data_IF_943586240470
#
_entry.id   IF_943586240470
#
_cell.length_a   1.000
_cell.length_b   1.000
_cell.length_c   1.000
_cell.angle_alpha   90.00
_cell.angle_beta   90.00
_cell.angle_gamma   90.00
#
_symmetry.space_group_name_H-M   'P 1'
#
loop_
_entity.id
_entity.type
_entity.pdbx_description
1 polymer ?
#
# COMPACT_ATOMS: atom_id res chain seq x y z
N UNK A 1 34.55 7.40 1.33
CA UNK A 1 34.09 6.10 0.69
C UNK A 1 32.83 5.50 1.01
N UNK A 2 31.69 5.33 -0.11
CA UNK A 2 30.54 4.62 0.87
C UNK A 2 30.75 3.64 0.57
N UNK A 3 29.87 2.67 1.38
CA UNK A 3 29.92 1.17 1.48
C UNK A 3 28.57 0.91 2.37
N UNK A 4 28.36 -0.69 2.27
CA UNK A 4 27.42 -1.32 3.35
C UNK A 4 28.03 -0.94 5.18
N UNK A 5 26.74 -0.55 5.51
CA UNK A 5 27.24 -1.15 6.99
C UNK A 5 27.06 -2.00 7.69
N UNK A 6 27.64 -2.19 8.68
CA UNK A 6 27.77 -4.05 9.78
C UNK A 6 27.81 -3.50 11.29
N UNK A 7 27.24 -4.32 11.39
CA UNK A 7 27.15 -4.42 12.73
C UNK A 7 28.22 -3.52 13.93
N UNK A 8 29.43 -3.73 13.61
CA UNK A 8 30.69 -2.93 13.53
C UNK A 8 30.65 -1.54 13.78
N UNK A 9 29.90 -1.20 12.92
CA UNK A 9 29.36 0.51 13.06
C UNK A 9 28.15 0.91 13.92
N UNK A 10 27.16 -0.16 14.18
CA UNK A 10 26.17 0.27 15.24
C UNK A 10 26.51 1.25 16.50
N UNK A 11 28.20 1.58 17.04
CA UNK A 11 28.21 2.34 17.66
C UNK A 11 28.11 4.01 17.24
N UNK A 12 29.00 3.91 16.22
CA UNK A 12 29.24 5.42 15.61
C UNK A 12 27.64 5.71 14.42
N UNK A 13 26.80 4.79 14.51
CA UNK A 13 25.67 4.84 13.77
C UNK A 13 24.77 5.34 14.66
N UNK A 14 24.75 5.56 16.16
CA UNK A 14 23.69 5.59 17.00
C UNK A 14 24.40 7.37 17.51
N UNK A 15 25.75 7.24 17.23
CA UNK A 15 26.27 8.53 17.74
C UNK A 15 25.82 9.73 17.05
N UNK A 16 25.69 9.37 15.37
CA UNK A 16 25.56 10.46 14.66
C UNK A 16 23.84 10.60 14.58
N UNK A 17 23.14 9.06 14.93
CA UNK A 17 21.83 10.03 15.45
C UNK A 17 21.40 10.54 16.28
N UNK A 18 22.03 10.85 17.78
CA UNK A 18 22.12 11.18 18.82
C UNK A 18 22.23 12.88 18.72
N UNK A 19 23.43 12.85 17.83
CA UNK A 19 24.01 14.39 17.15
C UNK A 19 22.79 15.00 16.35
N UNK A 20 21.90 14.09 15.44
CA UNK A 20 21.38 15.03 14.30
C UNK A 20 20.28 15.31 14.80
N UNK A 21 19.25 14.63 15.48
CA UNK A 21 17.75 14.19 15.83
C UNK A 21 18.07 14.71 17.49
N UNK A 22 16.55 15.50 17.54
CA UNK A 22 16.24 15.92 19.40
C UNK A 22 15.05 14.63 19.76
N UNK A 23 14.28 14.37 18.76
CA UNK A 23 12.90 13.50 18.94
C UNK A 23 13.37 12.14 17.67
N UNK A 24 12.75 11.17 18.12
CA UNK A 24 12.24 10.26 17.10
C UNK A 24 13.67 9.60 16.80
N UNK A 25 14.30 9.33 17.63
CA UNK A 25 15.31 8.88 17.41
C UNK A 25 15.56 7.07 17.64
N UNK A 26 16.11 6.80 16.35
CA UNK A 26 17.20 5.54 16.56
C UNK A 26 16.91 4.37 18.11
N UNK A 27 16.99 3.48 18.68
CA UNK A 27 17.76 3.28 18.92
C UNK A 27 18.34 2.16 18.98
N UNK A 28 19.82 1.56 19.64
CA UNK A 28 20.76 0.55 19.41
C UNK A 28 19.72 -0.44 19.03
N UNK A 29 18.94 -0.63 19.47
CA UNK A 29 18.41 -2.17 19.43
C UNK A 29 17.48 -1.95 17.89
N UNK A 30 16.90 -0.73 17.72
CA UNK A 30 16.74 -0.47 15.95
C UNK A 30 17.03 -0.68 14.88
N UNK A 31 18.46 0.20 15.04
CA UNK A 31 19.68 -0.23 13.89
C UNK A 31 20.01 -1.84 14.24
N UNK A 32 20.49 -2.68 15.36
CA UNK A 32 20.74 -3.78 15.05
C UNK A 32 19.69 -4.82 14.37
N UNK A 33 18.17 -4.52 14.49
CA UNK A 33 17.07 -4.75 14.03
C UNK A 33 17.01 -5.05 12.35
N UNK A 34 17.44 -3.51 12.02
CA UNK A 34 17.43 -2.81 10.64
C UNK A 34 18.46 -3.28 9.84
N UNK A 35 19.71 -3.49 10.64
CA UNK A 35 21.09 -3.79 9.95
C UNK A 35 21.26 -5.63 9.65
N UNK A 36 19.86 -6.39 10.90
CA UNK A 36 20.66 -7.84 10.58
C UNK A 36 18.98 -8.64 10.42
N UNK A 37 17.84 -8.13 10.10
CA UNK A 37 16.50 -8.82 9.95
C UNK A 37 15.38 -7.85 9.59
N UNK A 38 15.50 -6.83 9.31
CA UNK A 38 14.56 -5.81 8.10
C UNK A 38 15.28 -6.18 6.89
N UNK A 39 13.84 -6.01 5.71
CA UNK A 39 14.28 -5.35 4.15
C UNK A 39 14.63 -4.38 4.23
N UNK A 40 16.02 -4.07 4.46
CA UNK A 40 16.67 -2.46 4.73
C UNK A 40 18.08 -2.72 4.07
N UNK A 41 18.51 -1.58 3.64
CA UNK A 41 20.12 -1.40 3.50
C UNK A 41 20.20 0.06 4.16
N UNK A 42 21.57 -0.25 4.98
CA UNK A 42 22.37 1.12 5.51
C UNK A 42 23.07 0.96 4.67
N UNK A 43 23.62 2.27 4.06
CA UNK A 43 24.87 2.60 3.48
C UNK A 43 26.00 3.90 4.82
N UNK A 44 27.09 3.65 4.71
CA UNK A 44 27.56 4.53 5.86
C UNK A 44 28.89 5.24 4.62
N UNK A 45 28.92 7.09 4.73
CA UNK A 45 29.83 7.21 4.06
C UNK A 45 31.24 7.37 5.27
N UNK A 46 32.55 6.78 4.54
CA UNK A 46 33.47 6.61 5.99
C UNK A 46 34.81 7.15 5.02
N UNK A 47 35.43 7.63 5.63
CA UNK A 47 36.86 8.68 5.37
C UNK A 47 37.75 8.59 6.59
N UNK A 48 39.17 7.98 6.23
CA UNK A 48 39.87 7.97 7.31
C UNK A 48 39.95 6.84 8.66
N UNK A 49 39.01 5.68 8.78
CA UNK A 49 38.22 5.10 9.77
C UNK A 49 37.03 6.01 10.40
N UNK A 50 36.62 6.76 9.81
CA UNK A 50 35.81 7.52 10.30
C UNK A 50 34.05 7.31 9.87
N UNK A 51 32.93 7.38 10.52
CA UNK A 51 31.97 7.29 9.48
C UNK A 51 31.24 8.80 9.72
N UNK A 52 31.15 9.34 8.71
CA UNK A 52 30.76 10.67 8.25
C UNK A 52 29.26 11.00 8.59
N UNK A 53 28.48 10.13 8.23
CA UNK A 53 26.99 10.14 7.91
C UNK A 53 26.44 8.86 7.43
N UNK A 54 25.15 8.52 7.23
CA UNK A 54 24.20 7.31 6.99
C UNK A 54 23.20 7.77 6.29
N UNK A 55 22.73 6.93 5.25
CA UNK A 55 21.45 7.02 4.66
C UNK A 55 20.42 5.34 5.25
N UNK A 56 19.62 5.22 5.09
CA UNK A 56 18.89 3.95 5.49
C UNK A 56 18.08 3.49 4.56
N UNK A 57 17.62 2.63 3.99
CA UNK A 57 16.83 2.12 3.05
C UNK A 57 15.67 1.11 3.43
N UNK A 58 14.61 1.22 2.99
CA UNK A 58 13.49 0.34 3.50
C UNK A 58 12.85 -0.16 1.98
N UNK A 59 13.02 -1.39 2.01
CA UNK A 59 12.56 -1.91 0.30
C UNK A 59 11.11 -2.87 1.02
N UNK A 60 9.91 -2.48 0.33
CA UNK A 60 8.99 -3.06 0.45
C UNK A 60 8.63 -4.45 -0.12
N UNK A 61 8.52 -5.53 0.33
CA UNK A 61 8.28 -6.54 -0.50
C UNK A 61 7.09 -7.08 -1.04
N UNK A 62 7.26 -7.38 -2.70
CA UNK A 62 6.30 -7.57 -3.65
C UNK A 62 5.84 -5.77 -4.52
N UNK A 63 6.84 -5.37 -4.03
CA UNK A 63 6.30 -3.77 -4.83
C UNK A 63 7.90 -3.43 -5.30
N UNK A 64 7.65 -2.49 -6.26
CA UNK A 64 9.08 -1.69 -6.83
C UNK A 64 8.78 -0.07 -6.24
N UNK A 65 8.85 -0.15 -5.06
CA UNK A 65 9.05 1.03 -4.06
C UNK A 65 10.40 0.58 -3.15
N UNK A 66 11.18 1.97 -3.13
CA UNK A 66 12.02 1.70 -1.45
C UNK A 66 11.61 3.36 -1.17
N UNK A 67 11.86 3.20 0.28
CA UNK A 67 11.70 4.41 1.36
C UNK A 67 13.25 4.55 1.86
N UNK A 68 13.39 5.98 1.86
CA UNK A 68 14.18 6.04 2.34
C UNK A 68 13.84 7.14 3.91
N UNK A 69 14.26 5.59 4.72
CA UNK A 69 13.49 5.65 6.08
C UNK A 69 14.76 6.95 7.14
N UNK A 70 16.03 6.87 7.21
CA UNK A 70 16.79 8.00 7.74
C UNK A 70 17.66 8.27 7.03
N UNK A 71 18.39 9.33 7.49
CA UNK A 71 19.44 9.87 6.85
C UNK A 71 19.92 10.85 7.81
N UNK A 72 21.30 10.66 8.22
CA UNK A 72 22.10 11.96 8.76
C UNK A 72 23.69 11.94 8.36
N UNK A 73 23.59 13.37 8.54
CA UNK A 73 25.64 13.69 8.57
C UNK A 73 25.97 14.37 10.01
N UNK A 74 27.06 13.54 10.12
CA UNK A 74 27.90 14.00 11.27
C UNK A 74 27.90 15.49 11.28
N UNK A 75 27.31 16.57 12.34
CA UNK A 75 27.72 17.29 12.23
C UNK A 75 29.25 18.25 11.99
N UNK A 76 29.77 17.48 12.33
CA UNK A 76 31.33 17.82 11.92
C UNK A 76 31.88 17.67 10.30
N UNK A 77 31.25 16.97 9.70
CA UNK A 77 31.06 16.75 8.34
C UNK A 77 30.13 17.23 7.47
N UNK A 78 29.24 18.17 7.97
CA UNK A 78 28.26 19.01 7.14
C UNK A 78 28.84 19.59 5.91
N UNK A 79 28.49 20.31 5.31
CA UNK A 79 28.51 20.83 4.00
C UNK A 79 29.65 20.71 2.98
N UNK A 80 30.48 19.01 3.74
CA UNK A 80 31.42 18.76 2.67
C UNK A 80 31.06 17.56 1.58
N UNK A 81 29.85 17.81 1.46
CA UNK A 81 29.11 17.22 0.16
C UNK A 81 28.90 15.73 0.21
N UNK A 82 28.53 15.19 1.82
CA UNK A 82 28.68 13.43 2.41
C UNK A 82 27.34 13.47 1.86
N UNK A 83 26.35 14.77 2.19
CA UNK A 83 25.04 14.40 2.13
C UNK A 83 24.72 13.84 0.91
N UNK A 84 24.79 14.52 -0.32
CA UNK A 84 24.75 14.64 -1.99
C UNK A 84 25.44 13.21 -2.24
N UNK A 85 26.58 12.74 -1.72
CA UNK A 85 26.99 11.43 -2.18
C UNK A 85 26.69 10.19 -1.66
N UNK A 86 25.69 10.17 -0.40
CA UNK A 86 24.96 9.18 0.14
C UNK A 86 23.46 9.16 -0.67
N UNK A 87 22.94 10.40 -0.96
CA UNK A 87 21.91 10.24 -1.67
C UNK A 87 21.39 9.65 -2.83
N UNK A 88 22.86 9.97 -3.34
CA UNK A 88 23.18 9.38 -4.99
C UNK A 88 23.24 8.10 -4.85
N UNK A 89 23.99 7.61 -3.76
CA UNK A 89 23.96 6.43 -3.89
C UNK A 89 23.08 5.07 -3.12
N UNK A 90 22.55 6.13 -2.68
CA UNK A 90 21.04 5.34 -2.09
C UNK A 90 20.02 5.31 -3.15
N UNK A 91 19.94 5.98 -3.98
CA UNK A 91 19.12 5.91 -5.41
C UNK A 91 19.21 4.99 -6.23
N UNK A 92 21.29 4.78 -6.23
CA UNK A 92 21.16 3.59 -7.17
C UNK A 92 21.11 2.35 -6.91
N UNK A 93 21.13 2.26 -5.22
CA UNK A 93 20.80 0.98 -4.85
C UNK A 93 19.70 0.58 -4.61
N UNK A 94 18.70 1.71 -4.92
CA UNK A 94 17.40 1.30 -4.85
C UNK A 94 16.84 0.93 -6.40
N UNK A 95 17.74 1.37 -7.31
CA UNK A 95 17.54 0.82 -8.76
C UNK A 95 18.22 -0.50 -9.01
N UNK A 96 19.13 -0.81 -8.39
CA UNK A 96 19.70 -2.12 -8.38
C UNK A 96 18.83 -3.15 -7.25
N UNK A 97 18.24 -2.59 -6.42
CA UNK A 97 17.32 -3.60 -6.35
C UNK A 97 15.59 -3.75 -6.63
N UNK A 98 15.78 -3.09 -8.08
CA UNK A 98 14.29 -3.10 -9.03
C UNK A 98 13.45 -2.21 -8.46
N UNK A 99 13.43 -0.90 -7.59
CA UNK A 99 12.77 -0.12 -7.28
C UNK A 99 12.78 1.04 -8.38
N UNK A 100 11.08 1.74 -9.08
CA UNK A 100 10.99 2.39 -9.77
C UNK A 100 10.77 3.93 -8.74
N UNK A 101 10.34 4.33 -7.67
CA UNK A 101 10.10 5.32 -7.17
C UNK A 101 11.00 5.29 -5.96
N UNK A 102 11.47 6.50 -5.50
CA UNK A 102 11.62 6.38 -3.76
C UNK A 102 10.77 7.28 -3.47
N UNK A 103 10.67 7.00 -1.85
CA UNK A 103 10.05 8.07 -0.85
C UNK A 103 10.22 8.26 0.35
N UNK A 104 9.96 9.58 0.73
CA UNK A 104 10.45 9.86 2.07
C UNK A 104 9.72 10.66 3.01
N UNK A 105 9.81 11.08 4.09
CA UNK A 105 9.22 11.95 4.90
C UNK A 105 10.24 13.16 5.46
N UNK A 106 10.30 14.33 5.29
CA UNK A 106 10.81 15.67 5.87
C UNK A 106 10.12 16.30 6.50
N UNK A 107 10.33 16.60 7.66
CA UNK A 107 10.12 17.34 9.30
C UNK A 107 9.84 18.70 8.68
N UNK A 108 8.79 19.46 8.50
CA UNK A 108 8.37 20.65 7.86
C UNK A 108 9.45 21.93 7.77
N UNK A 109 9.80 21.75 9.15
CA UNK A 109 10.89 22.89 9.43
C UNK A 109 12.18 22.45 9.21
N UNK A 110 12.78 21.54 8.72
CA UNK A 110 14.21 21.12 7.84
C UNK A 110 14.48 21.60 6.67
N UNK A 111 14.34 22.95 6.58
CA UNK A 111 14.88 23.30 5.37
C UNK A 111 16.13 23.08 4.00
N UNK A 112 16.84 22.60 5.18
CA UNK A 112 18.32 22.05 4.37
C UNK A 112 18.39 20.39 3.98
N UNK A 113 17.10 19.50 4.58
CA UNK A 113 16.82 18.63 3.80
C UNK A 113 15.73 18.80 2.93
N UNK A 114 14.83 19.34 2.83
CA UNK A 114 13.95 19.78 2.03
C UNK A 114 14.63 20.30 0.69
N UNK A 115 15.55 21.39 1.28
CA UNK A 115 16.30 22.26 -0.26
C UNK A 115 16.90 20.96 -1.23
N UNK A 116 18.17 19.91 -0.01
CA UNK A 116 18.68 19.19 -0.49
C UNK A 116 17.27 18.02 -1.81
N UNK A 117 16.71 17.49 -1.22
CA UNK A 117 15.38 16.67 -1.68
C UNK A 117 15.34 17.11 -3.17
N UNK A 118 14.82 18.40 -2.86
CA UNK A 118 14.15 18.92 -4.20
C UNK A 118 15.36 19.10 -4.90
N UNK A 119 16.78 19.78 -4.52
CA UNK A 119 17.71 19.28 -5.70
C UNK A 119 18.33 18.25 -6.77
N UNK A 120 17.83 17.27 -5.80
CA UNK A 120 17.36 15.80 -6.34
C UNK A 120 16.67 15.34 -6.93
N UNK A 121 15.62 16.55 -7.51
CA UNK A 121 14.22 16.15 -7.95
C UNK A 121 13.49 15.58 -7.62
N UNK A 122 12.96 15.51 -6.21
CA UNK A 122 12.15 14.81 -5.44
C UNK A 122 10.84 16.12 -5.24
N UNK A 123 9.83 15.75 -5.57
CA UNK A 123 8.76 16.28 -5.60
C UNK A 123 7.82 16.11 -4.60
N UNK A 124 7.11 17.41 -3.45
CA UNK A 124 6.60 17.17 -2.42
C UNK A 124 4.68 16.51 -2.92
N UNK A 125 4.74 15.28 -2.26
CA UNK A 125 3.32 14.76 -2.91
C UNK A 125 2.42 14.68 -1.74
N UNK A 126 2.40 14.89 -0.53
CA UNK A 126 1.87 14.91 0.71
C UNK A 126 2.14 16.24 2.11
N UNK A 127 1.32 16.24 2.92
CA UNK A 127 1.35 16.71 3.96
C UNK A 127 1.08 16.03 5.14
N UNK A 128 1.73 15.65 6.08
CA UNK A 128 1.15 14.33 7.08
C UNK A 128 1.05 15.22 8.56
N UNK A 129 0.08 15.53 8.99
CA UNK A 129 -0.28 16.29 10.21
C UNK A 129 0.28 15.28 11.40
N UNK A 130 0.92 16.44 12.73
CA UNK A 130 0.95 15.53 13.72
C UNK A 130 1.89 13.63 13.56
N UNK A 131 3.09 13.88 12.75
CA UNK A 131 4.09 12.96 12.15
C UNK A 131 4.64 12.52 13.34
N UNK A 132 5.52 13.84 13.68
CA UNK A 132 6.62 13.65 14.75
C UNK A 132 6.01 13.50 15.65
N UNK A 133 6.96 13.25 17.15
CA UNK A 133 6.66 12.74 18.95
C UNK A 133 6.18 14.06 19.18
N UNK A 134 6.84 15.00 19.05
CA UNK A 134 6.29 16.63 19.11
C UNK A 134 5.61 17.33 18.51
N UNK A 135 4.51 16.74 17.82
CA UNK A 135 3.16 16.93 16.45
C UNK A 135 4.01 17.70 15.36
N UNK A 136 4.68 17.87 15.25
CA UNK A 136 5.35 18.83 13.99
C UNK A 136 5.02 17.80 12.85
N UNK A 137 4.02 18.21 11.65
CA UNK A 137 4.43 17.56 10.06
C UNK A 137 5.30 17.26 9.40
N UNK A 138 4.92 16.26 8.74
CA UNK A 138 6.24 15.77 7.77
C UNK A 138 5.27 16.11 6.23
N UNK A 139 6.72 16.62 5.93
CA UNK A 139 6.14 16.65 4.51
C UNK A 139 6.94 15.15 3.52
N UNK A 140 5.66 14.58 2.58
CA UNK A 140 6.15 13.38 1.95
C UNK A 140 6.77 13.83 0.61
N UNK A 141 8.10 13.29 0.30
CA UNK A 141 8.94 13.32 -0.93
C UNK A 141 8.29 12.57 -2.00
N UNK A 142 8.41 12.36 -3.26
CA UNK A 142 8.47 11.53 -3.89
C UNK A 142 9.60 11.42 -5.45
N UNK A 143 10.24 10.88 -5.74
CA UNK A 143 11.00 10.64 -6.83
C UNK A 143 11.19 9.37 -7.65
N UNK A 144 10.91 9.34 -8.92
CA UNK A 144 10.80 8.37 -9.64
C UNK A 144 12.03 8.19 -10.23
N UNK A 145 12.59 6.98 -10.06
CA UNK A 145 13.92 6.38 -10.24
C UNK A 145 14.12 5.99 -11.88
N UNK A 146 12.77 5.61 -12.48
CA UNK A 146 12.11 5.54 -13.80
C UNK A 146 11.92 6.47 -14.82
N UNK A 147 12.23 7.51 -15.16
CA UNK A 147 11.72 8.66 -15.47
C UNK A 147 10.73 8.15 -16.81
N UNK A 148 11.56 6.93 -17.85
CA UNK A 148 10.36 6.76 -18.94
C UNK A 148 9.34 6.05 -18.73
N UNK A 149 8.86 5.41 -17.46
CA UNK A 149 7.77 5.05 -17.35
C UNK A 149 6.67 6.36 -16.90
N UNK A 150 5.38 6.52 -17.61
CA UNK A 150 4.24 7.48 -17.67
C UNK A 150 3.03 6.72 -16.86
N UNK A 151 2.90 6.29 -15.88
CA UNK A 151 1.56 5.76 -15.58
C UNK A 151 0.27 6.58 -15.64
N UNK A 152 -0.92 6.26 -16.02
CA UNK A 152 -2.05 6.64 -16.14
C UNK A 152 -2.82 6.57 -14.88
N UNK A 153 -2.77 7.59 -13.91
CA UNK A 153 -2.65 7.46 -12.79
C UNK A 153 -4.20 8.34 -12.54
N UNK A 154 -5.36 8.28 -11.65
CA UNK A 154 -6.50 8.21 -11.12
C UNK A 154 -6.15 8.58 -9.66
N UNK A 155 -6.36 10.15 -9.58
CA UNK A 155 -6.22 10.42 -7.99
C UNK A 155 -7.39 9.97 -7.15
N UNK A 156 -7.14 8.63 -6.54
CA UNK A 156 -7.80 7.73 -5.61
C UNK A 156 -7.34 8.01 -3.74
N UNK A 157 -8.63 9.13 -3.48
CA UNK A 157 -8.17 9.25 -2.05
C UNK A 157 -7.44 7.71 -1.03
N UNK A 158 -6.45 8.07 -0.32
CA UNK A 158 -6.12 7.11 0.49
C UNK A 158 -6.80 7.12 2.02
N UNK A 159 -7.76 5.95 2.37
CA UNK A 159 -8.09 5.40 3.24
C UNK A 159 -7.47 4.16 4.20
N UNK A 160 -6.68 3.99 5.38
CA UNK A 160 -6.51 2.95 6.03
C UNK A 160 -7.88 2.22 6.56
N UNK A 161 -7.25 1.34 6.36
CA UNK A 161 -8.45 0.37 7.38
C UNK A 161 -8.49 0.36 8.79
N UNK A 162 -9.39 0.75 9.90
CA UNK A 162 -9.36 1.15 11.23
C UNK A 162 -9.60 -0.14 11.94
N UNK A 163 -9.73 -1.52 11.31
CA UNK A 163 -9.82 -2.75 11.71
C UNK A 163 -9.52 -3.96 10.76
N UNK A 164 -8.78 -5.00 11.17
CA UNK A 164 -7.83 -6.22 11.00
C UNK A 164 -8.58 -6.72 9.66
N UNK A 165 -10.15 -6.35 9.72
CA UNK A 165 -11.11 -7.56 8.78
C UNK A 165 -11.75 -6.38 7.82
N UNK A 166 -11.51 -5.36 7.70
CA UNK A 166 -12.34 -4.60 7.01
C UNK A 166 -11.77 -3.65 5.71
N UNK A 167 -10.33 -4.46 5.36
CA UNK A 167 -9.81 -4.44 3.80
C UNK A 167 -10.47 -4.30 2.59
N UNK A 168 -11.90 -5.00 2.59
CA UNK A 168 -12.89 -4.83 1.46
C UNK A 168 -13.59 -3.56 1.76
N UNK A 169 -14.31 -3.17 3.06
CA UNK A 169 -14.87 -2.21 3.10
C UNK A 169 -14.27 -0.49 2.85
N UNK A 170 -12.96 -0.75 2.87
CA UNK A 170 -11.74 0.74 2.95
C UNK A 170 -11.77 0.25 1.45
N UNK A 171 -11.59 -0.37 1.05
CA UNK A 171 -10.93 -0.59 -0.39
C UNK A 171 -12.27 0.39 -1.44
N UNK A 172 -13.07 -0.49 -1.08
CA UNK A 172 -14.75 0.55 -1.59
C UNK A 172 -15.22 1.75 -1.31
N UNK A 173 -14.57 2.09 -0.08
CA UNK A 173 -14.93 3.15 0.71
C UNK A 173 -13.85 4.51 -0.57
N UNK A 174 -12.84 3.93 -0.67
CA UNK A 174 -11.70 4.72 -1.98
C UNK A 174 -12.37 4.81 -3.06
N UNK A 175 -12.56 3.80 -3.60
CA UNK A 175 -13.39 3.98 -4.91
C UNK A 175 -14.74 4.86 -5.15
N UNK A 176 -15.23 4.27 -4.05
CA UNK A 176 -16.89 5.53 -4.03
C UNK A 176 -16.50 6.81 -4.00
N UNK A 177 -15.29 7.24 -3.13
CA UNK A 177 -15.10 8.63 -2.75
C UNK A 177 -14.57 9.09 -3.89
N UNK A 178 -13.91 8.12 -5.22
CA UNK A 178 -13.21 8.55 -6.04
C UNK A 178 -14.02 9.04 -6.81
N UNK A 179 -15.27 8.39 -7.24
CA UNK A 179 -16.76 8.22 -7.86
C UNK A 179 -17.61 9.59 -7.44
N UNK A 180 -17.42 9.53 -6.53
CA UNK A 180 -19.20 10.76 -5.56
C UNK A 180 -17.96 11.15 -4.35
N UNK A 181 -17.47 12.36 -4.68
CA UNK A 181 -16.73 12.98 -3.28
C UNK A 181 -17.73 13.29 -2.46
N UNK A 182 -18.65 13.03 -2.25
CA UNK A 182 -19.86 13.62 -1.31
C UNK A 182 -19.46 12.54 -0.24
N UNK A 183 -19.57 10.94 -0.39
CA UNK A 183 -19.27 10.21 0.40
C UNK A 183 -17.93 10.54 0.90
N UNK A 184 -17.71 10.59 2.62
CA UNK A 184 -16.63 10.68 3.46
C UNK A 184 -16.18 9.60 3.65
N UNK A 185 -14.41 9.43 3.84
CA UNK A 185 -13.39 8.46 4.12
C UNK A 185 -13.96 8.79 6.08
N UNK A 186 -14.59 7.90 6.24
CA UNK A 186 -14.78 7.57 7.66
C UNK A 186 -14.82 6.25 8.24
N UNK A 187 -14.45 5.92 10.25
CA UNK A 187 -14.96 5.05 9.84
C UNK A 187 -16.46 4.65 10.45
N UNK A 188 -16.96 5.04 10.67
CA UNK A 188 -19.18 4.88 10.50
C UNK A 188 -19.33 4.29 9.24
N UNK A 189 -18.47 4.81 7.92
CA UNK A 189 -18.83 4.48 6.65
C UNK A 189 -18.05 3.28 6.43
N UNK A 190 -17.03 2.67 7.09
CA UNK A 190 -16.77 1.53 6.89
C UNK A 190 -17.04 0.32 7.49
N UNK A 191 -17.61 0.41 8.64
CA UNK A 191 -18.29 -0.12 9.89
C UNK A 191 -20.02 -0.27 8.92
N UNK A 192 -20.60 0.37 8.24
CA UNK A 192 -21.14 0.27 7.49
C UNK A 192 -21.16 -0.39 6.62
N UNK A 193 -20.53 -0.19 5.83
CA UNK A 193 -20.06 -1.38 4.93
C UNK A 193 -19.79 -2.59 5.15
N UNK A 194 -19.04 -2.81 6.05
CA UNK A 194 -18.42 -4.25 6.70
C UNK A 194 -19.59 -4.71 6.77
N UNK A 195 -20.54 -4.20 7.76
CA UNK A 195 -21.96 -4.55 8.21
C UNK A 195 -22.51 -5.36 7.06
N UNK A 196 -23.21 -4.54 5.84
CA UNK A 196 -23.89 -4.76 4.71
C UNK A 196 -23.36 -5.74 3.90
N UNK A 197 -22.05 -6.21 4.05
CA UNK A 197 -21.34 -6.94 2.99
C UNK A 197 -20.52 -8.06 3.64
N UNK A 198 -20.41 -8.29 4.99
CA UNK A 198 -19.79 -9.61 5.74
C UNK A 198 -21.08 -10.69 5.33
N UNK A 199 -19.72 -11.78 4.69
CA UNK A 199 -20.12 -13.07 4.51
C UNK A 199 -20.25 -14.09 5.93
N UNK A 200 -19.58 -13.78 7.11
CA UNK A 200 -19.70 -14.66 8.00
C UNK A 200 -19.75 -13.68 9.23
N UNK A 201 -21.07 -13.86 10.22
CA UNK A 201 -21.22 -13.59 11.15
C UNK A 201 -20.50 -15.04 12.51
N UNK A 202 -19.34 -14.88 12.97
CA UNK A 202 -18.91 -14.97 14.02
C UNK A 202 -19.21 -14.85 14.93
N UNK A 203 -19.16 -16.14 16.26
CA UNK A 203 -19.61 -15.86 17.79
C UNK A 203 -18.22 -15.42 18.18
N UNK A 204 -16.99 -15.58 17.77
CA UNK A 204 -16.02 -15.42 17.77
C UNK A 204 -15.15 -15.15 16.89
N UNK A 205 -14.74 -13.85 16.79
CA UNK A 205 -13.68 -13.00 15.40
C UNK A 205 -15.01 -12.45 14.41
N UNK A 206 -14.07 -11.42 14.04
CA UNK A 206 -14.92 -10.67 13.01
C UNK A 206 -14.54 -11.10 11.35
N UNK A 207 -15.78 -11.63 10.60
CA UNK A 207 -15.64 -11.90 9.28
C UNK A 207 -15.42 -11.14 8.18
N UNK A 208 -14.39 -11.26 7.23
CA UNK A 208 -13.93 -10.68 6.32
C UNK A 208 -15.38 -10.22 5.09
N UNK A 209 -15.22 -9.52 4.13
CA UNK A 209 -16.43 -9.08 2.91
C UNK A 209 -16.04 -9.91 1.85
N UNK A 210 -16.64 -10.57 1.10
CA UNK A 210 -16.58 -11.16 -0.08
C UNK A 210 -17.81 -10.14 -1.65
N UNK A 211 -17.19 -10.67 -2.57
CA UNK A 211 -17.49 -9.59 -3.61
C UNK A 211 -19.04 -9.02 -4.26
N UNK A 212 -19.85 -10.24 -3.45
CA UNK A 212 -21.21 -9.97 -3.63
C UNK A 212 -21.65 -9.16 -2.80
N UNK A 213 -21.57 -9.30 -1.74
CA UNK A 213 -22.11 -8.63 -0.39
C UNK A 213 -21.38 -6.98 -0.97
N UNK A 214 -20.01 -6.66 -1.23
CA UNK A 214 -19.64 -5.42 -1.52
C UNK A 214 -19.96 -4.68 -2.76
N UNK A 215 -20.16 -5.35 -3.80
CA UNK A 215 -20.95 -5.31 -4.56
C UNK A 215 -22.22 -4.56 -4.64
N UNK A 216 -23.05 -5.40 -3.91
CA UNK A 216 -24.54 -4.91 -3.62
C UNK A 216 -24.23 -3.41 -2.60
N UNK A 217 -23.05 -3.49 -1.86
CA UNK A 217 -23.09 -2.01 -0.98
C UNK A 217 -23.43 -0.89 -1.76
N UNK A 218 -22.47 -1.19 -2.80
CA UNK A 218 -22.14 -0.45 -3.83
C UNK A 218 -23.13 -0.23 -4.76
N UNK A 219 -23.89 -0.73 -5.53
CA UNK A 219 -25.03 -0.71 -6.19
C UNK A 219 -26.25 -0.20 -5.57
N UNK A 220 -26.60 -0.32 -3.93
CA UNK A 220 -27.13 0.28 -3.35
C UNK A 220 -27.21 1.80 -2.93
N UNK A 221 -25.64 2.46 -2.98
CA UNK A 221 -24.84 3.42 -2.75
C UNK A 221 -25.22 4.26 -4.35
N UNK A 222 -25.49 3.96 -5.44
CA UNK A 222 -25.97 4.43 -6.41
C UNK A 222 -25.46 3.88 -7.37
N UNK A 223 -23.83 3.60 -7.33
CA UNK A 223 -22.99 3.35 -8.37
C UNK A 223 -23.16 1.82 -8.98
N UNK A 224 -22.94 2.12 -10.50
CA UNK A 224 -22.67 0.63 -11.23
C UNK A 224 -21.54 0.08 -11.08
N UNK A 225 -21.55 -1.67 -10.91
CA UNK A 225 -21.06 -2.50 -10.79
C UNK A 225 -21.19 -3.48 -11.58
N UNK A 226 -19.60 -4.12 -12.33
CA UNK A 226 -19.27 -5.44 -12.64
C UNK A 226 -18.29 -6.13 -12.05
N UNK A 227 -18.60 -7.54 -11.42
CA UNK A 227 -18.14 -8.51 -10.74
C UNK A 227 -17.60 -9.39 -11.98
N UNK A 228 -16.26 -10.13 -11.33
CA UNK A 228 -15.18 -10.94 -12.27
C UNK A 228 -14.96 -11.36 -11.10
N UNK A 229 -15.61 -13.13 -11.25
CA UNK A 229 -15.23 -14.09 -10.05
C UNK A 229 -15.37 -15.73 -11.07
N UNK A 230 -13.97 -16.22 -10.97
CA UNK A 230 -13.31 -17.46 -11.36
C UNK A 230 -14.35 -18.58 -11.65
N UNK A 231 -15.56 -18.73 -10.44
CA UNK A 231 -16.32 -19.87 -11.24
C UNK A 231 -17.78 -19.16 -9.97
N UNK A 232 -18.90 -19.89 -10.13
CA UNK A 232 -20.00 -20.12 -9.95
C UNK A 232 -20.08 -20.02 -8.34
N UNK A 233 -20.64 -19.83 -7.75
CA UNK A 233 -21.53 -20.11 -6.28
C UNK A 233 -20.62 -19.36 -5.24
N UNK A 234 -20.65 -19.92 -3.58
CA UNK A 234 -19.89 -18.90 -2.38
C UNK A 234 -18.17 -18.81 -2.40
N UNK A 235 -17.67 -17.87 -1.91
CA UNK A 235 -16.38 -17.41 -2.31
C UNK A 235 -15.72 -17.95 -0.68
N UNK A 236 -14.70 -18.20 -0.15
CA UNK A 236 -14.25 -18.37 0.93
C UNK A 236 -14.50 -19.78 1.70
N UNK A 237 -15.62 -20.51 1.51
CA UNK A 237 -16.07 -21.89 2.21
C UNK A 237 -15.46 -22.97 2.39
N UNK A 238 -14.73 -22.97 1.51
CA UNK A 238 -13.64 -24.23 2.01
C UNK A 238 -12.38 -23.63 2.89
N UNK A 239 -12.17 -22.54 3.24
CA UNK A 239 -11.34 -22.18 4.33
C UNK A 239 -12.43 -22.04 5.84
N UNK A 240 -13.27 -22.26 5.88
CA UNK A 240 -13.83 -22.79 6.87
C UNK A 240 -14.26 -24.35 7.28
N UNK A 241 -13.44 -24.48 9.00
CA UNK A 241 -14.11 -25.86 8.97
C UNK A 241 -15.46 -26.52 9.82
N UNK A 242 -15.65 -25.50 10.02
CA UNK A 242 -17.01 -25.71 10.67
C UNK A 242 -18.67 -25.91 10.01
N UNK A 243 -19.41 -26.93 9.97
CA UNK A 243 -20.18 -27.13 8.68
C UNK A 243 -21.34 -26.20 8.82
N UNK A 244 -21.74 -25.88 9.98
CA UNK A 244 -23.04 -24.47 10.65
C UNK A 244 -21.96 -23.25 9.95
N UNK A 245 -21.24 -22.70 10.00
CA UNK A 245 -20.51 -22.09 9.22
C UNK A 245 -20.83 -21.96 7.96
N UNK A 246 -20.26 -23.25 7.97
CA UNK A 246 -20.61 -23.05 5.96
C UNK A 246 -21.77 -23.03 4.99
N UNK A 247 -22.69 -23.32 6.25
CA UNK A 247 -23.91 -23.05 5.39
C UNK A 247 -24.61 -21.90 5.47
N UNK A 248 -24.15 -21.18 6.58
CA UNK A 248 -24.47 -19.84 7.22
C UNK A 248 -23.72 -18.58 5.86
N UNK A 249 -22.57 -19.31 5.26
CA UNK A 249 -22.01 -18.51 4.94
C UNK A 249 -22.07 -18.70 3.37
N UNK A 250 -23.05 -20.10 2.65
CA UNK A 250 -23.34 -20.30 1.34
C UNK A 250 -24.86 -19.62 1.45
N UNK A 251 -25.91 -19.75 2.63
CA UNK A 251 -27.12 -18.81 2.40
C UNK A 251 -26.42 -17.34 2.41
N UNK A 252 -26.01 -16.67 2.78
CA UNK A 252 -25.62 -15.27 3.16
C UNK A 252 -25.18 -14.83 1.03
N UNK A 253 -24.27 -15.89 1.18
CA UNK A 253 -23.93 -15.47 -0.23
C UNK A 253 -24.54 -15.72 -1.61
N UNK A 254 -25.84 -16.64 -0.75
CA UNK A 254 -26.88 -16.99 -1.91
C UNK A 254 -27.88 -15.57 -1.85
N UNK A 255 -27.63 -15.44 -0.87
CA UNK A 255 -28.84 -14.24 -1.18
C UNK A 255 -28.60 -13.01 -1.70
N UNK A 256 -27.22 -12.55 -1.34
CA UNK A 256 -26.31 -11.24 -1.96
C UNK A 256 -26.87 -11.75 -3.28
N UNK A 257 -26.01 -13.06 -4.22
CA UNK A 257 -25.95 -13.43 -5.68
C UNK A 257 -27.60 -13.02 -6.43
N UNK A 258 -28.67 -13.57 -5.43
CA UNK A 258 -29.89 -13.31 -5.76
C UNK A 258 -30.68 -11.87 -5.81
N UNK A 259 -30.29 -11.42 -4.63
CA UNK A 259 -30.44 -9.62 -4.91
C UNK A 259 -29.82 -9.27 -5.98
N UNK A 260 -28.42 -9.57 -6.25
CA UNK A 260 -27.66 -8.82 -7.80
C UNK A 260 -28.69 -9.17 -8.73
N UNK A 261 -28.87 -10.60 -8.99
CA UNK A 261 -29.96 -10.88 -10.12
C UNK A 261 -30.78 -10.24 -10.38
N UNK A 262 -31.72 -9.69 -9.55
CA UNK A 262 -32.75 -8.52 -9.91
C UNK A 262 -32.26 -6.83 -9.75
N UNK A 263 -30.93 -6.81 -9.96
CA UNK A 263 -30.26 -5.18 -9.74
C UNK A 263 -29.69 -5.83 -11.55
N UNK A 264 -29.29 -3.86 -11.97
CA UNK A 264 -28.23 -3.80 -13.40
C UNK A 264 -26.85 -4.26 -13.12
N UNK A 265 -26.74 -5.30 -11.81
CA UNK A 265 -25.21 -5.66 -11.94
C UNK A 265 -24.53 -6.97 -12.54
N UNK A 266 -23.82 -6.92 -13.28
CA UNK A 266 -23.22 -7.93 -14.40
C UNK A 266 -22.36 -8.56 -13.20
N UNK A 267 -22.73 -10.23 -13.56
CA UNK A 267 -21.56 -11.09 -12.67
C UNK A 267 -20.96 -11.67 -14.03
N UNK A 268 -20.08 -11.56 -13.80
CA UNK A 268 -18.84 -12.77 -15.23
C UNK A 268 -18.35 -13.83 -14.54
N UNK A 269 -18.48 -15.10 -14.58
CA UNK A 269 -17.87 -16.25 -14.34
C UNK A 269 -16.68 -16.78 -14.96
N UNK A 270 -16.10 -15.47 -14.87
CA UNK A 270 -14.34 -15.53 -15.98
C UNK A 270 -13.61 -14.79 -14.90
N UNK A 271 -12.27 -15.21 -15.32
CA UNK A 271 -10.95 -14.46 -15.22
C UNK A 271 -11.22 -13.42 -15.63
N UNK A 272 -11.17 -12.13 -15.18
CA UNK A 272 -10.53 -11.13 -16.19
C UNK A 272 -9.12 -10.90 -15.74
N UNK A 273 -8.52 -10.60 -17.42
CA UNK A 273 -7.15 -10.67 -17.62
C UNK A 273 -6.59 -8.96 -17.32
N UNK A 274 -5.08 -8.62 -17.27
CA UNK A 274 -4.65 -7.79 -16.83
C UNK A 274 -5.49 -6.43 -18.00
N UNK A 275 -5.07 -6.79 -19.08
CA UNK A 275 -5.17 -5.81 -19.88
C UNK A 275 -6.66 -5.18 -20.31
N UNK A 276 -7.89 -5.82 -19.93
CA UNK A 276 -9.06 -5.72 -20.10
C UNK A 276 -9.47 -5.51 -19.02
N UNK A 277 -8.65 -5.28 -17.29
CA UNK A 277 -8.61 -4.68 -16.04
C UNK A 277 -8.21 -3.48 -16.42
N UNK A 278 -7.11 -2.96 -16.96
CA UNK A 278 -6.99 -1.37 -17.76
C UNK A 278 -7.68 -0.78 -18.59
N UNK A 279 -8.22 -1.11 -19.45
CA UNK A 279 -9.35 -1.26 -20.54
C UNK A 279 -10.97 -0.75 -19.59
N UNK A 280 -10.90 -1.49 -18.38
CA UNK A 280 -12.27 -0.96 -17.67
C UNK A 280 -11.66 0.67 -17.16
N UNK A 281 -10.28 0.47 -16.13
CA UNK A 281 -10.19 1.41 -15.68
C UNK A 281 -9.90 3.06 -16.40
N UNK A 282 -9.49 2.55 -18.18
CA UNK A 282 -9.45 3.65 -18.85
C UNK A 282 -10.56 4.48 -19.17
N UNK A 283 -11.87 3.41 -19.33
CA UNK A 283 -13.03 3.93 -19.23
C UNK A 283 -14.23 4.25 -18.06
N UNK A 284 -12.67 4.79 -17.07
CA UNK A 284 -13.46 5.75 -16.10
C UNK A 284 -14.24 4.87 -14.37
N UNK A 285 -13.67 3.26 -15.03
CA UNK A 285 -14.00 2.40 -13.43
C UNK A 285 -12.76 2.05 -12.39
N UNK A 286 -13.64 1.86 -11.02
CA UNK A 286 -12.19 1.89 -10.54
C UNK A 286 -12.41 0.43 -9.87
N UNK A 287 -11.46 -0.26 -10.11
CA UNK A 287 -11.02 -1.66 -9.75
C UNK A 287 -10.81 -2.08 -8.17
N UNK A 288 -11.27 -2.94 -7.49
CA UNK A 288 -10.70 -3.31 -6.57
C UNK A 288 -10.80 -5.22 -6.80
N UNK A 289 -9.34 -5.09 -6.44
CA UNK A 289 -9.13 -6.56 -6.34
C UNK A 289 -8.52 -7.41 -5.19
N UNK A 290 -9.18 -8.85 -5.23
CA UNK A 290 -9.11 -9.37 -4.29
C UNK A 290 -7.39 -9.64 -4.46
N UNK A 291 -6.43 -9.97 -3.53
CA UNK A 291 -5.25 -10.53 -3.45
C UNK A 291 -4.54 -11.49 -2.44
N UNK A 292 -4.04 -12.32 -2.48
CA UNK A 292 -3.28 -13.18 -1.65
C UNK A 292 -2.53 -12.19 -0.98
N UNK A 293 -2.32 -12.11 0.61
CA UNK A 293 -1.54 -10.70 1.44
C UNK A 293 -0.19 -11.60 1.26
N UNK A 294 0.26 -13.06 0.81
CA UNK A 294 1.30 -13.79 1.15
C UNK A 294 3.05 -12.83 0.09
N UNK A 295 2.25 -12.10 -0.73
CA UNK A 295 3.74 -11.93 -1.47
C UNK A 295 3.88 -10.51 -0.76
N UNK A 296 3.42 -9.50 0.07
CA UNK A 296 3.51 -8.69 1.08
C UNK A 296 3.71 -8.92 2.42
N UNK A 297 2.99 -9.02 2.99
CA UNK A 297 3.11 -9.85 4.55
C UNK A 297 3.77 -11.08 4.86
N UNK A 298 4.14 -11.92 3.86
CA UNK A 298 4.25 -13.56 4.41
C UNK A 298 3.22 -14.25 4.96
N UNK A 299 2.07 -13.52 5.04
CA UNK A 299 0.90 -14.03 5.52
C UNK A 299 -0.28 -14.63 4.63
N UNK A 300 -1.07 -15.51 4.94
CA UNK A 300 -2.03 -16.24 3.89
C UNK A 300 -3.66 -15.88 4.38
N UNK A 301 -3.81 -14.39 4.15
CA UNK A 301 -4.95 -14.53 4.22
C UNK A 301 -5.70 -13.37 3.07
N UNK A 302 -6.77 -13.43 2.87
CA UNK A 302 -7.22 -12.70 1.58
C UNK A 302 -7.69 -11.22 1.92
N UNK A 303 -7.55 -10.36 0.56
CA UNK A 303 -6.79 -8.94 1.25
C UNK A 303 -7.52 -8.41 0.05
N UNK A 304 -8.17 -7.26 -0.15
CA UNK A 304 -8.65 -6.06 -1.07
C UNK A 304 -7.78 -4.99 -1.15
N UNK A 305 -7.41 -4.97 -1.98
CA UNK A 305 -7.10 -3.29 -2.77
C UNK A 305 -7.71 -2.90 -3.83
N UNK A 306 -7.35 -1.17 -3.90
CA UNK A 306 -7.83 -0.63 -4.93
C UNK A 306 -6.64 -0.46 -5.78
N UNK A 307 -6.95 -0.09 -7.38
CA UNK A 307 -6.76 0.44 -8.31
C UNK A 307 -6.29 1.30 -8.44
N UNK A 308 -5.15 2.21 -8.33
CA UNK A 308 -4.97 3.33 -8.71
C UNK A 308 -4.42 4.01 -10.25
N UNK A 309 -3.94 2.92 -10.83
CA UNK A 309 -3.26 3.41 -12.01
C UNK A 309 -2.75 2.46 -12.88
N UNK A 310 -2.42 2.38 -13.72
CA UNK A 310 -1.22 1.25 -15.07
C UNK A 310 -0.29 1.94 -15.48
N UNK A 311 0.96 1.30 -15.83
CA UNK A 311 1.75 2.15 -17.02
C UNK A 311 1.79 0.76 -17.91
N UNK A 312 3.00 0.80 -18.55
CA UNK A 312 3.66 -0.85 -19.45
C UNK A 312 4.02 -1.56 -18.90
N UNK A 313 4.52 -1.68 -17.71
CA UNK A 313 4.97 -2.70 -16.64
C UNK A 313 3.93 -3.17 -15.45
N UNK A 314 3.61 -2.01 -14.88
CA UNK A 314 2.67 -2.19 -13.70
C UNK A 314 1.64 -2.13 -13.26
N UNK A 315 1.26 -2.57 -12.27
CA UNK A 315 -0.28 -1.43 -12.00
C UNK A 315 0.14 -1.30 -10.56
N UNK A 316 -0.67 0.07 -10.18
CA UNK A 316 -0.49 0.69 -8.93
C UNK A 316 -1.38 0.52 -8.04
N UNK A 317 -1.23 0.61 -6.95
CA UNK A 317 -2.60 0.30 -6.06
C UNK A 317 -2.49 0.86 -4.90
N UNK A 318 -3.62 1.29 -4.08
CA UNK A 318 -3.62 1.85 -2.55
C UNK A 318 -4.09 0.24 -1.94
N UNK A 319 -3.18 -0.14 -0.63
CA UNK A 319 -3.58 -1.46 0.08
C UNK A 319 -4.24 -0.07 1.06
N UNK A 320 -5.08 -0.70 1.72
CA UNK A 320 -5.83 -0.02 2.63
C UNK A 320 -5.30 -0.81 4.31
N UNK A 321 -4.41 -1.67 4.55
CA UNK A 321 -3.72 -1.96 5.56
C UNK A 321 -2.56 -1.90 5.83
N UNK A 322 -1.94 -0.80 7.14
CA UNK A 322 -0.82 -0.28 7.32
C UNK A 322 -0.07 -1.22 8.22
N UNK A 323 1.42 -2.15 7.72
CA UNK A 323 1.87 -2.82 9.05
C UNK A 323 3.34 -1.90 9.61
N UNK A 324 2.28 -1.38 10.99
CA UNK A 324 3.22 -0.44 11.72
C UNK A 324 4.46 -1.69 12.18
N UNK A 325 4.05 -2.54 12.24
CA UNK A 325 5.08 -3.56 12.97
C UNK A 325 6.03 -3.66 12.43
N UNK A 326 5.84 -3.83 11.27
CA UNK A 326 6.88 -4.19 9.91
C UNK A 326 7.97 -2.77 9.41
N UNK A 327 7.47 -1.53 10.40
CA UNK A 327 7.73 -0.25 10.38
C UNK A 327 6.76 0.25 9.03
N UNK A 328 6.14 -0.12 8.27
CA UNK A 328 5.93 0.75 7.43
C UNK A 328 4.80 1.86 7.80
N UNK A 329 4.53 2.83 6.69
CA UNK A 329 3.51 3.85 7.02
C UNK A 329 2.40 4.05 5.88
N UNK A 330 1.86 4.47 5.93
CA UNK A 330 0.49 5.24 5.08
C UNK A 330 1.46 5.31 3.71
N UNK A 331 2.89 5.98 3.63
CA UNK A 331 3.48 6.36 2.36
C UNK A 331 4.00 5.05 1.21
N UNK A 332 3.99 4.24 2.29
CA UNK A 332 4.29 2.39 1.72
C UNK A 332 2.90 1.94 1.23
N UNK A 333 1.78 2.30 1.32
CA UNK A 333 0.40 1.74 0.80
C UNK A 333 -0.19 2.83 0.08
N UNK A 334 0.21 3.49 -0.33
CA UNK A 334 -0.11 4.82 -1.08
C UNK A 334 0.53 4.55 -2.99
N UNK A 335 -0.16 4.21 -3.48
CA UNK A 335 0.19 4.32 -4.90
C UNK A 335 1.31 3.03 -5.08
N UNK A 336 1.63 1.84 -4.44
CA UNK A 336 2.27 0.57 -4.91
C UNK A 336 2.12 0.58 -6.39
N UNK A 337 3.39 0.44 -6.98
CA UNK A 337 3.78 -0.19 -7.69
C UNK A 337 4.42 -1.67 -7.76
N UNK A 338 3.40 -2.57 -8.33
CA UNK A 338 3.42 -4.20 -8.29
C UNK A 338 3.89 -4.50 -9.89
N UNK A 339 4.82 -5.07 -10.37
CA UNK A 339 4.92 -5.59 -11.82
C UNK A 339 3.62 -6.38 -12.11
N UNK A 340 2.70 -6.36 -12.99
CA UNK A 340 1.85 -6.73 -13.88
C UNK A 340 1.87 -8.22 -13.58
N UNK A 341 3.04 -8.90 -14.12
CA UNK A 341 3.07 -10.63 -14.20
C UNK A 341 2.88 -10.69 -12.09
N UNK A 342 3.41 -10.23 -11.44
CA UNK A 342 3.16 -10.68 -9.66
C UNK A 342 2.07 -10.33 -9.58
N UNK A 343 1.29 -9.29 -10.09
CA UNK A 343 0.24 -8.46 -9.38
C UNK A 343 -0.96 -9.94 -10.00
N UNK A 344 -0.82 -11.00 -10.97
CA UNK A 344 -1.60 -11.70 -11.70
C UNK A 344 -1.32 -12.49 -10.55
N UNK A 345 -0.19 -13.13 -10.25
CA UNK A 345 0.14 -14.08 -9.03
C UNK A 345 -0.38 -13.97 -7.72
N UNK A 346 -0.45 -12.69 -7.26
CA UNK A 346 -0.99 -12.19 -6.24
C UNK A 346 -2.53 -12.26 -6.14
N UNK A 347 -3.61 -11.68 -7.76
CA UNK A 347 -4.79 -11.94 -7.36
C UNK A 347 -5.37 -12.93 -7.51
N UNK A 348 -5.15 -14.43 -6.65
CA UNK A 348 -5.89 -15.38 -6.29
C UNK A 348 -5.58 -15.61 -4.77
N UNK A 349 -6.35 -15.99 -4.56
CA UNK A 349 -6.66 -16.79 -2.98
C UNK A 349 -6.86 -18.12 -2.55
N UNK A 350 -6.03 -19.17 -1.94
CA UNK A 350 -6.49 -20.35 -1.25
C UNK A 350 -5.77 -21.60 -2.33
N UNK A 351 -6.19 -22.44 -1.85
CA UNK A 351 -5.74 -23.38 -2.40
C UNK A 351 -6.50 -23.76 -3.86
N UNK A 352 -7.99 -23.20 -3.72
CA UNK A 352 -8.80 -23.39 -5.11
C UNK A 352 -8.29 -22.21 -6.49
N UNK A 353 -7.23 -21.50 -5.75
CA UNK A 353 -6.98 -20.22 -7.06
C UNK A 353 -8.21 -19.12 -6.97
N UNK A 354 -8.91 -19.00 -6.21
CA UNK A 354 -10.22 -18.28 -6.02
C UNK A 354 -9.70 -16.88 -6.63
N UNK A 355 -10.40 -16.22 -7.55
CA UNK A 355 -10.28 -14.85 -8.10
C UNK A 355 -11.73 -14.41 -7.91
N UNK A 356 -11.46 -12.83 -7.23
CA UNK A 356 -12.66 -11.76 -7.54
C UNK A 356 -12.01 -10.61 -7.81
N UNK A 357 -12.34 -9.88 -9.15
CA UNK A 357 -12.50 -8.07 -9.02
C UNK A 357 -13.81 -7.19 -9.06
N UNK A 358 -13.91 -6.73 -8.30
CA UNK A 358 -15.56 -5.40 -8.58
C UNK A 358 -14.56 -4.42 -9.81
N UNK A 359 -15.67 -3.88 -10.52
CA UNK A 359 -15.58 -2.44 -11.10
C UNK A 359 -16.62 -1.49 -10.49
N UNK A 360 -15.91 -0.33 -10.25
CA UNK A 360 -16.98 0.16 -9.42
C UNK A 360 -17.09 1.28 -10.81
N UNK A 361 -18.47 1.64 -10.92
CA UNK A 361 -18.43 2.94 -11.85
C UNK A 361 -19.64 3.96 -11.55
N UNK A 362 -19.51 5.25 -11.83
CA UNK A 362 -20.89 5.89 -12.07
C UNK A 362 -21.80 5.17 -12.86
N UNK A 363 -23.08 5.32 -11.76
CA UNK A 363 -23.81 4.99 -12.84
C UNK A 363 -24.48 6.16 -13.85
N UNK A 364 -24.65 5.34 -15.10
CA UNK A 364 -25.05 6.47 -16.58
C UNK A 364 -26.37 7.13 -15.37
N UNK A 365 -26.46 8.06 -15.82
CA UNK A 365 -27.76 9.36 -15.62
C UNK A 365 -28.78 8.93 -16.93
N UNK A 366 -30.09 7.93 -16.80
CA UNK A 366 -30.86 8.02 -17.75
C UNK A 366 -31.61 8.90 -18.10
N UNK A 367 -31.00 9.82 -19.11
CA UNK A 367 -31.71 10.96 -19.77
C UNK A 367 -33.21 10.61 -19.91
#
# INVERSE_FOLDING_TARGET
>A
MIRSATLSDLSELVRIENLSFETDRFSRRSFRYLLTKANAKTLVDEQDGQIRGYVMLLFNIGTSLARLYSYAVDPAARRQGVGRALVKQAEQEAIEHDCIAMRLEIRQDNDASINLFKDFGYRQIDTVPDYYEDGMAALRFEKSLAPHLQPDMVRVPFYEQTLDFTCGPSALLMAMTTLDPSIKLERTQELRLWRESTTIFMTSGHGGCGPYGLALSAYRRGLDVEIFVKEKGGMFIDSVRNKEKKEVMRLVQEDFINELKSSSVKIHYRKIKVDELQEKFEAGGIPIVLISSYRIYHEKFPHWVVVTGFDEKYIYVHDPFVDYESQKTQTDCINMPILKKDFELMAKYGKAGQKAVLIIQKRATQD
#
